data_IF_208627132566
#
_entry.id   IF_208627132566
#
_cell.length_a   1.000
_cell.length_b   1.000
_cell.length_c   1.000
_cell.angle_alpha   90.00
_cell.angle_beta   90.00
_cell.angle_gamma   90.00
#
_symmetry.space_group_name_H-M   'P 1'
#
loop_
_entity.id
_entity.type
_entity.pdbx_description
1 polymer ?
#
# COMPACT_ATOMS: atom_id res chain seq x y z
N UNK A 1 -10.29 -26.27 10.89
CA UNK A 1 -10.49 -24.96 11.80
C UNK A 1 -11.98 -24.83 11.76
N UNK A 2 -12.53 -25.47 12.55
CA UNK A 2 -14.38 -24.78 12.57
C UNK A 2 -14.56 -23.39 13.40
N UNK A 3 -14.84 -22.87 13.26
CA UNK A 3 -14.81 -21.53 13.45
C UNK A 3 -16.21 -21.13 14.95
N UNK A 4 -16.00 -21.61 15.67
CA UNK A 4 -17.02 -22.47 16.74
C UNK A 4 -17.63 -20.72 17.63
N UNK A 5 -16.92 -19.66 17.37
CA UNK A 5 -17.50 -18.58 18.16
C UNK A 5 -16.98 -17.47 17.53
N UNK A 6 -16.20 -17.61 16.23
CA UNK A 6 -16.13 -15.94 15.45
C UNK A 6 -17.07 -14.97 15.37
N UNK A 7 -17.08 -14.11 15.67
CA UNK A 7 -18.33 -12.94 15.56
C UNK A 7 -17.76 -12.27 14.63
N UNK A 8 -16.63 -11.80 14.30
CA UNK A 8 -15.71 -10.46 13.10
C UNK A 8 -16.05 -10.93 11.67
N UNK A 9 -15.64 -9.92 10.95
CA UNK A 9 -15.38 -10.53 9.47
C UNK A 9 -14.21 -11.46 9.19
N UNK A 10 -14.43 -12.09 8.18
CA UNK A 10 -13.93 -13.44 7.84
C UNK A 10 -14.04 -13.03 6.44
N UNK A 11 -12.73 -13.04 5.84
CA UNK A 11 -12.33 -12.62 4.35
C UNK A 11 -11.18 -11.77 4.09
N UNK A 12 -10.79 -11.03 3.40
CA UNK A 12 -9.52 -10.73 3.09
C UNK A 12 -9.58 -9.16 3.61
N UNK A 13 -8.68 -8.64 3.84
CA UNK A 13 -9.06 -7.72 4.51
C UNK A 13 -9.23 -6.06 3.86
N UNK A 14 -9.14 -6.16 2.77
CA UNK A 14 -9.68 -5.30 1.74
C UNK A 14 -11.78 -5.10 1.42
N UNK A 15 -11.61 -5.74 2.11
CA UNK A 15 -13.37 -6.10 2.07
C UNK A 15 -13.79 -5.37 2.93
N UNK A 16 -12.89 -5.26 4.58
CA UNK A 16 -13.42 -4.42 5.18
C UNK A 16 -13.82 -2.52 4.95
N UNK A 17 -12.85 -2.17 3.90
CA UNK A 17 -12.50 -1.05 3.62
C UNK A 17 -13.54 -0.65 2.55
N UNK A 18 -14.14 -1.60 2.09
CA UNK A 18 -15.46 -1.57 1.64
C UNK A 18 -16.45 -1.04 2.12
N UNK A 19 -16.80 -1.58 3.33
CA UNK A 19 -18.13 -1.91 4.37
C UNK A 19 -17.84 -0.18 4.99
N UNK A 20 -16.66 0.23 5.34
CA UNK A 20 -16.73 1.44 6.16
C UNK A 20 -17.13 2.61 5.72
N UNK A 21 -18.17 3.58 6.26
CA UNK A 21 -18.25 5.02 6.02
C UNK A 21 -16.84 5.63 6.16
N UNK A 22 -16.17 6.18 5.12
CA UNK A 22 -15.01 6.92 4.91
C UNK A 22 -15.44 8.39 4.00
N UNK A 23 -15.47 9.42 4.50
CA UNK A 23 -15.39 10.85 4.35
C UNK A 23 -14.23 11.11 3.17
N UNK A 24 -14.30 10.93 1.84
CA UNK A 24 -12.91 10.78 1.06
C UNK A 24 -12.11 11.80 1.14
N UNK A 25 -12.65 13.17 0.77
CA UNK A 25 -11.88 14.27 0.45
C UNK A 25 -11.38 15.02 1.99
N UNK A 26 -11.47 14.40 2.95
CA UNK A 26 -10.72 14.58 4.02
C UNK A 26 -9.83 13.48 5.10
N UNK A 27 -9.76 12.60 4.21
CA UNK A 27 -9.39 11.45 4.81
C UNK A 27 -7.66 11.21 4.10
N UNK A 28 -6.73 10.62 5.04
CA UNK A 28 -5.28 10.21 4.57
C UNK A 28 -5.63 8.91 4.75
N UNK A 29 -4.96 7.98 4.05
CA UNK A 29 -4.46 6.31 4.52
C UNK A 29 -3.14 6.26 4.04
N UNK A 30 -2.61 5.51 5.16
CA UNK A 30 -1.88 4.64 4.74
C UNK A 30 -1.43 3.15 5.02
N UNK A 31 -0.75 2.56 4.20
CA UNK A 31 -1.17 1.18 4.08
C UNK A 31 0.39 0.63 4.09
N UNK A 32 0.73 -0.52 4.81
CA UNK A 32 1.33 -1.17 4.77
C UNK A 32 1.02 -3.25 5.15
N UNK A 33 1.98 -3.86 4.38
CA UNK A 33 1.41 -5.44 3.99
C UNK A 33 2.15 -5.65 2.47
N UNK A 34 1.80 -7.12 2.21
CA UNK A 34 1.97 -7.42 1.12
C UNK A 34 1.53 -6.49 -0.28
N UNK A 35 2.31 -6.13 -1.28
CA UNK A 35 1.94 -5.32 -2.62
C UNK A 35 1.14 -6.13 -3.37
N UNK A 36 0.43 -7.12 -3.21
CA UNK A 36 -1.38 -7.21 -3.67
C UNK A 36 -1.96 -6.43 -3.02
N UNK A 37 -2.39 -7.10 -1.60
CA UNK A 37 -2.52 -6.22 -1.03
C UNK A 37 -3.23 -5.03 -0.42
N UNK A 38 -1.79 -4.38 -0.99
CA UNK A 38 -1.97 -2.57 -0.80
C UNK A 38 -2.68 -1.77 -2.67
N UNK A 39 -2.33 -2.99 -3.73
CA UNK A 39 -2.78 -2.32 -4.68
C UNK A 39 -4.35 -2.45 -4.82
N UNK A 40 -5.16 -3.72 -4.15
CA UNK A 40 -6.65 -3.98 -4.06
C UNK A 40 -7.26 -3.01 -2.89
N UNK A 41 -6.17 -2.87 -2.27
CA UNK A 41 -6.88 -1.70 -0.80
C UNK A 41 -6.84 -0.04 -1.24
N UNK A 42 -5.46 -0.08 -2.05
CA UNK A 42 -5.81 1.49 -3.08
C UNK A 42 -7.68 1.54 -4.26
N UNK A 43 -7.71 0.32 -4.69
CA UNK A 43 -8.39 0.29 -5.57
C UNK A 43 -10.14 0.74 -4.44
N UNK A 44 -10.00 -0.09 -3.62
CA UNK A 44 -11.46 0.18 -2.73
C UNK A 44 -11.36 1.87 -2.28
N UNK A 45 -9.80 2.21 -1.74
CA UNK A 45 -9.78 3.52 -1.60
C UNK A 45 -10.50 5.04 -2.60
N UNK A 46 -9.90 4.48 -3.72
CA UNK A 46 -10.06 5.37 -4.78
C UNK A 46 -11.50 5.31 -5.05
N UNK A 47 -12.57 4.22 -4.98
CA UNK A 47 -13.67 4.22 -5.13
C UNK A 47 -14.62 4.87 -3.96
N UNK A 48 -13.73 5.74 -3.07
CA UNK A 48 -14.81 6.24 -1.89
C UNK A 48 -14.17 7.74 -1.85
N UNK A 49 -13.25 8.30 -3.56
CA UNK A 49 -13.11 9.41 -3.13
C UNK A 49 -11.82 9.70 -3.07
N UNK A 50 -11.26 9.32 -1.99
CA UNK A 50 -10.02 9.50 -1.46
C UNK A 50 -9.32 9.81 -2.67
N UNK A 51 -8.49 11.04 -2.37
CA UNK A 51 -7.34 11.38 -3.70
C UNK A 51 -5.98 10.50 -3.56
N UNK A 52 -5.58 10.03 -4.54
CA UNK A 52 -4.67 9.46 -4.78
C UNK A 52 -3.31 9.75 -3.84
N UNK A 53 -2.96 11.68 -3.56
CA UNK A 53 -2.15 12.01 -3.00
C UNK A 53 -2.18 11.87 -1.13
N UNK A 54 -3.41 11.53 -1.12
CA UNK A 54 -3.77 10.76 0.23
C UNK A 54 -3.40 9.38 0.82
N UNK A 55 -3.05 9.18 -0.35
CA UNK A 55 -3.22 7.53 0.13
C UNK A 55 -1.60 7.42 0.02
N UNK A 56 -0.78 6.99 1.18
CA UNK A 56 0.62 6.41 1.35
C UNK A 56 0.73 4.76 1.08
N UNK A 57 1.98 4.72 0.29
CA UNK A 57 2.61 2.94 0.75
C UNK A 57 3.59 3.11 1.31
N UNK A 58 3.52 2.49 2.25
CA UNK A 58 4.76 1.72 2.70
C UNK A 58 5.54 0.31 2.06
N UNK A 59 6.34 0.61 1.31
CA UNK A 59 6.72 -0.46 0.47
C UNK A 59 8.13 -1.25 1.19
N UNK A 60 8.41 -2.53 0.77
CA UNK A 60 9.15 -3.67 0.87
C UNK A 60 10.18 -3.86 0.00
N UNK A 61 11.15 -3.86 0.34
CA UNK A 61 11.84 -4.44 -0.83
C UNK A 61 13.11 -4.90 -0.05
N UNK A 62 14.12 -5.97 -1.11
CA UNK A 62 15.14 -6.34 -1.01
C UNK A 62 16.27 -5.37 -0.35
N UNK A 63 16.77 -4.85 0.41
CA UNK A 63 17.52 -4.27 1.36
C UNK A 63 18.91 -4.50 1.82
N UNK A 64 20.45 -4.25 1.40
CA UNK A 64 21.24 -4.82 2.22
C UNK A 64 22.40 -3.50 2.83
N UNK A 65 22.27 -2.46 1.93
CA UNK A 65 23.37 -1.29 2.33
C UNK A 65 22.86 -0.59 3.16
N UNK A 66 21.50 -0.03 3.16
CA UNK A 66 20.22 0.76 4.01
C UNK A 66 21.10 2.18 3.72
N UNK A 67 22.05 2.39 3.00
CA UNK A 67 22.88 3.94 2.78
C UNK A 67 22.78 4.44 0.99
N UNK A 68 22.14 3.90 0.23
CA UNK A 68 21.31 4.32 -0.93
C UNK A 68 22.95 4.20 -1.55
N UNK A 69 23.88 2.93 -1.32
CA UNK A 69 25.00 2.98 -2.37
C UNK A 69 25.04 1.72 -3.18
N UNK A 70 24.06 0.36 -3.11
CA UNK A 70 23.95 -0.61 -4.00
C UNK A 70 22.62 -0.77 -4.90
N UNK A 71 22.07 -0.15 -4.25
CA UNK A 71 20.78 -0.31 -5.55
C UNK A 71 19.76 -1.28 -5.18
N UNK A 72 19.98 -1.96 -4.45
CA UNK A 72 19.11 -3.37 -3.82
C UNK A 72 17.44 -2.62 -3.80
N UNK A 73 17.40 -1.88 -3.08
CA UNK A 73 16.06 -1.04 -2.82
C UNK A 73 15.49 -0.14 -4.25
N UNK A 74 16.16 -0.39 -4.93
CA UNK A 74 16.27 0.64 -6.04
C UNK A 74 14.42 0.56 -6.54
N UNK A 75 13.69 1.52 -6.55
CA UNK A 75 11.98 1.52 -7.54
C UNK A 75 12.52 2.68 -8.60
N UNK A 76 12.66 2.32 -9.64
CA UNK A 76 12.78 3.66 -10.46
C UNK A 76 13.80 4.56 -10.11
N UNK A 77 13.41 6.03 -9.88
CA UNK A 77 14.65 6.71 -9.55
C UNK A 77 14.87 7.10 -7.88
N UNK A 78 14.14 6.40 -7.34
CA UNK A 78 14.06 5.99 -5.48
C UNK A 78 15.20 4.80 -5.09
N UNK A 79 15.75 5.10 -4.15
CA UNK A 79 15.90 4.35 -3.06
C UNK A 79 15.59 4.61 -1.94
N UNK A 80 14.36 3.37 -1.73
CA UNK A 80 13.70 3.42 -0.38
C UNK A 80 14.50 3.34 0.88
N UNK A 81 15.87 3.04 0.90
CA UNK A 81 16.46 3.18 2.19
C UNK A 81 17.11 4.74 2.74
N UNK A 82 16.63 5.07 1.43
CA UNK A 82 17.28 6.96 1.47
C UNK A 82 15.62 8.00 1.82
N UNK A 83 15.25 7.89 0.93
CA UNK A 83 13.97 8.48 0.53
C UNK A 83 12.59 8.33 1.40
N UNK A 84 12.82 7.01 1.94
CA UNK A 84 11.78 6.71 2.54
C UNK A 84 11.46 5.18 2.40
N UNK A 85 10.42 4.43 3.06
CA UNK A 85 10.07 3.16 2.41
C UNK A 85 8.69 3.91 2.28
N UNK A 86 8.11 4.75 3.09
CA UNK A 86 6.24 5.52 2.47
C UNK A 86 6.40 6.35 1.28
N UNK A 87 5.79 6.03 1.05
CA UNK A 87 5.46 7.12 -0.43
C UNK A 87 4.29 7.27 -0.93
N UNK A 88 3.60 8.27 -1.30
CA UNK A 88 2.02 8.36 -1.88
C UNK A 88 1.45 8.02 -3.22
N UNK A 89 0.88 7.74 -3.05
CA UNK A 89 0.67 6.51 -4.46
C UNK A 89 0.37 7.07 -5.61
N UNK A 90 0.49 8.48 -5.57
CA UNK A 90 0.44 9.18 -6.90
C UNK A 90 2.17 9.11 -7.36
N UNK A 91 2.94 9.09 -6.78
CA UNK A 91 4.31 8.86 -7.12
C UNK A 91 4.57 7.88 -7.90
N UNK A 92 3.73 6.37 -6.92
CA UNK A 92 4.50 4.56 -7.09
C UNK A 92 3.53 4.09 -8.18
N UNK A 93 2.30 4.49 -8.54
CA UNK A 93 1.65 4.26 -9.23
C UNK A 93 2.15 3.45 -10.18
N UNK A 94 2.88 3.78 -11.28
CA UNK A 94 3.96 3.87 -12.47
C UNK A 94 4.83 3.27 -12.20
N UNK A 95 5.13 2.56 -10.91
CA UNK A 95 6.05 1.74 -10.65
C UNK A 95 5.70 0.72 -10.01
N UNK A 96 4.52 0.01 -9.73
CA UNK A 96 4.02 -0.84 -9.10
C UNK A 96 2.99 -1.35 -10.29
N UNK A 97 2.68 -0.68 -11.33
CA UNK A 97 1.58 -1.42 -12.45
C UNK A 97 3.01 -2.12 -13.05
N UNK A 98 3.89 -2.60 -13.12
CA UNK A 98 4.88 -3.02 -13.52
C UNK A 98 5.05 -4.20 -13.15
N UNK A 99 4.89 -5.50 -13.69
CA UNK A 99 5.43 -6.69 -13.45
C UNK A 99 6.72 -7.30 -13.11
N UNK A 100 7.58 -7.59 -12.06
CA UNK A 100 8.77 -7.74 -11.71
C UNK A 100 8.76 -9.35 -11.91
N UNK A 101 10.23 -9.13 -13.21
CA UNK A 101 10.18 -10.35 -13.63
C UNK A 101 11.39 -11.32 -12.73
#
# INVERSE_FOLDING_TARGET
>A
ITNDGWKDHIGVVTSLISKQKIEGSSTLCYICGPEVMMKFAVHELLRKDIPQDSIYLSLERRMQCSTGTCGQCQLGPFFLCREGPIFPYNVLDKFLSIKEV
#
